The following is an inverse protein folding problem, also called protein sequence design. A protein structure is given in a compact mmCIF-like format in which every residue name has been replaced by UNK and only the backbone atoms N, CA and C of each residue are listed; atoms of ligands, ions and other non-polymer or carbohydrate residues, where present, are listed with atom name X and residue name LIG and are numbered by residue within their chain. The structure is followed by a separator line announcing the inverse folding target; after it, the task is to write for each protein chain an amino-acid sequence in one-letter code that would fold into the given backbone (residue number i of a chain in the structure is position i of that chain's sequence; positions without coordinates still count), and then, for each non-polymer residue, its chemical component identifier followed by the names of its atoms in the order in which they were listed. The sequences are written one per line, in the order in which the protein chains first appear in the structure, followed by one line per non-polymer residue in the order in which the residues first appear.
data_IF_277506400354
#
_entry.id   IF_277506400354
#
_cell.length_a   1.000
_cell.length_b   1.000
_cell.length_c   1.000
_cell.angle_alpha   90.00
_cell.angle_beta   90.00
_cell.angle_gamma   90.00
#
_symmetry.space_group_name_H-M   'P 1'
#
loop_
_entity.id
_entity.type
_entity.pdbx_description
1 polymer ?
#
# COMPACT_ATOMS: atom_id res chain seq x y z
N UNK A 1 13.66 -1.16 -26.58
CA UNK A 1 12.07 -1.26 -26.38
C UNK A 1 12.00 -1.30 -25.30
N UNK A 2 11.76 -0.03 -24.46
CA UNK A 2 11.45 0.02 -23.11
C UNK A 2 10.38 -0.79 -22.81
N UNK A 3 10.48 -1.98 -21.75
CA UNK A 3 9.43 -2.42 -20.79
C UNK A 3 8.43 -1.42 -20.01
N UNK A 4 7.73 -0.45 -20.55
CA UNK A 4 7.21 0.06 -19.36
C UNK A 4 6.01 -0.88 -19.17
N UNK A 5 7.02 -1.46 -17.81
CA UNK A 5 6.04 -2.03 -16.85
C UNK A 5 5.55 -1.42 -15.79
N UNK A 6 4.23 -0.90 -16.28
CA UNK A 6 3.52 -0.01 -15.55
C UNK A 6 3.24 -0.33 -14.27
N UNK A 7 4.23 0.23 -13.71
CA UNK A 7 4.18 0.18 -11.82
C UNK A 7 3.42 0.83 -11.68
N UNK A 8 1.94 0.40 -11.27
CA UNK A 8 0.79 1.19 -10.70
C UNK A 8 1.01 0.92 -8.90
N UNK A 9 0.64 2.39 -8.58
CA UNK A 9 0.59 2.73 -7.25
C UNK A 9 -0.14 3.04 -6.25
N UNK A 10 -0.69 2.82 -5.36
CA UNK A 10 -1.63 3.22 -4.52
C UNK A 10 -1.21 4.06 -3.35
N UNK A 11 -1.64 4.97 -3.22
CA UNK A 11 -1.45 5.48 -1.83
C UNK A 11 -2.54 5.47 -0.82
N UNK A 12 -2.65 5.15 0.44
CA UNK A 12 -3.31 5.06 1.41
C UNK A 12 -3.48 6.30 2.09
N UNK A 13 -4.10 6.82 2.21
CA UNK A 13 -4.84 7.77 2.90
C UNK A 13 -5.94 7.56 4.15
N UNK A 14 -5.26 8.03 5.50
CA UNK A 14 -5.83 8.41 6.70
C UNK A 14 -5.93 9.45 7.04
N UNK A 15 -7.12 9.56 8.34
CA UNK A 15 -7.58 10.90 8.81
C UNK A 15 -6.12 12.03 9.00
N UNK A 16 -5.12 11.74 9.25
CA UNK A 16 -4.10 12.36 9.08
C UNK A 16 -2.87 12.65 7.88
N UNK A 17 -3.53 12.25 6.64
CA UNK A 17 -2.59 12.19 5.18
C UNK A 17 -2.30 10.43 5.04
N UNK A 18 -0.76 10.79 4.19
CA UNK A 18 -0.68 9.73 3.79
C UNK A 18 0.19 8.92 5.34
N UNK A 19 -0.47 7.61 5.19
CA UNK A 19 -0.53 5.84 6.43
C UNK A 19 0.40 4.64 5.61
N UNK A 20 0.16 4.65 4.34
CA UNK A 20 0.99 3.61 3.76
C UNK A 20 0.99 3.87 2.04
N UNK A 21 2.07 2.86 1.03
CA UNK A 21 1.83 3.26 -0.03
C UNK A 21 1.99 1.39 -0.60
N UNK A 22 1.04 1.01 -1.47
CA UNK A 22 1.01 -0.14 -2.25
C UNK A 22 1.64 0.10 -3.57
N UNK A 23 2.43 -0.96 -3.67
CA UNK A 23 3.28 -0.87 -4.97
C UNK A 23 2.82 -1.99 -6.10
N UNK A 24 2.19 -1.75 -7.15
CA UNK A 24 1.99 -3.85 -7.92
C UNK A 24 3.90 -3.28 -8.24
N UNK A 25 4.21 -4.76 -7.97
CA UNK A 25 5.48 -5.33 -8.16
C UNK A 25 5.01 -6.81 -9.10
N UNK A 26 6.40 -7.42 -9.76
CA UNK A 26 6.05 -8.53 -10.37
C UNK A 26 5.68 -9.63 -9.77
N UNK A 27 6.13 -9.51 -8.62
CA UNK A 27 5.75 -10.57 -7.31
C UNK A 27 4.20 -10.85 -7.07
N UNK A 28 4.04 -9.38 -7.29
CA UNK A 28 2.20 -8.82 -6.05
C UNK A 28 2.29 -8.18 -5.72
N UNK A 29 2.02 -7.63 -4.55
CA UNK A 29 1.91 -5.77 -4.09
C UNK A 29 2.29 -5.77 -2.74
N UNK A 30 2.96 -5.11 -2.80
CA UNK A 30 4.45 -4.49 -2.24
C UNK A 30 3.74 -3.09 -1.52
N UNK A 31 3.31 -3.37 0.29
CA UNK A 31 2.94 -2.58 0.81
C UNK A 31 4.01 -1.92 1.46
N UNK A 32 4.16 -0.51 1.76
CA UNK A 32 5.20 -0.28 2.79
C UNK A 32 4.42 1.10 3.68
N UNK A 33 4.78 1.20 4.65
CA UNK A 33 4.09 1.91 5.60
C UNK A 33 4.96 3.80 5.73
N UNK A 34 3.90 4.31 6.33
CA UNK A 34 4.75 5.62 6.53
C UNK A 34 5.36 6.06 7.99
N UNK A 35 6.48 6.27 7.81
CA UNK A 35 7.66 6.24 9.06
C UNK A 35 8.50 5.36 9.14
N UNK A 36 7.93 4.33 8.12
CA UNK A 36 9.05 2.77 8.07
C UNK A 36 9.86 2.55 6.73
N UNK A 37 10.91 2.46 7.14
CA UNK A 37 12.16 2.33 5.69
C UNK A 37 11.96 1.01 5.08
N UNK A 38 11.30 -0.10 6.28
CA UNK A 38 11.17 -1.25 5.49
C UNK A 38 10.04 -1.46 4.63
N UNK A 39 9.69 -2.00 3.89
CA UNK A 39 8.59 -3.00 3.70
C UNK A 39 7.41 -3.81 4.14
N UNK A 40 6.55 -3.44 4.41
CA UNK A 40 5.27 -4.26 5.32
C UNK A 40 5.81 -5.63 4.98
N UNK A 41 5.43 -5.59 3.50
CA UNK A 41 5.09 -7.40 3.12
C UNK A 41 5.20 -7.37 1.04
N UNK A 42 5.16 -8.44 0.92
CA UNK A 42 4.31 -8.34 -0.69
C UNK A 42 3.26 -9.91 -0.28
N UNK A 43 2.23 -8.88 -1.27
CA UNK A 43 0.91 -9.85 -1.05
C UNK A 43 0.04 -10.05 -1.94
N UNK A 44 -0.08 -11.12 -2.18
CA UNK A 44 -0.43 -11.67 -3.64
C UNK A 44 -1.88 -11.26 -4.55
N UNK A 45 -2.39 -10.21 -3.67
CA UNK A 45 -3.93 -9.57 -4.36
C UNK A 45 -3.91 -7.83 -3.07
N UNK A 46 -4.79 -7.36 -4.14
CA UNK A 46 -4.75 -6.06 -3.75
C UNK A 46 -5.49 -5.51 -2.03
N UNK A 47 -6.57 -7.03 -2.42
CA UNK A 47 -7.38 -6.47 -1.36
C UNK A 47 -6.66 -7.04 -0.10
N UNK A 48 -5.97 -8.05 0.09
CA UNK A 48 -4.63 -8.69 1.27
C UNK A 48 -4.44 -6.99 1.57
N UNK A 49 -3.50 -6.74 0.29
CA UNK A 49 -2.86 -6.04 0.72
C UNK A 49 -3.21 -4.56 1.26
N UNK A 50 -4.26 -3.97 1.19
CA UNK A 50 -5.39 -2.74 1.76
C UNK A 50 -5.49 -3.52 3.28
N UNK A 51 -5.57 -4.64 3.69
CA UNK A 51 -5.85 -5.25 4.38
C UNK A 51 -4.88 -5.18 5.94
N UNK A 52 -4.05 -5.49 5.29
CA UNK A 52 -2.63 -5.58 6.11
C UNK A 52 -1.79 -3.74 6.26
N UNK A 53 -2.30 -2.80 5.32
CA UNK A 53 -2.10 -1.76 5.80
C UNK A 53 -2.90 -1.39 6.71
N UNK A 54 -4.16 -1.50 6.80
CA UNK A 54 -5.59 -1.32 7.98
C UNK A 54 -5.32 -1.84 9.72
N UNK A 55 -4.78 -3.43 9.18
CA UNK A 55 -4.32 -3.78 10.47
C UNK A 55 -3.04 -3.33 11.04
N UNK A 56 -1.94 -2.18 10.57
CA UNK A 56 -1.35 -1.96 10.97
C UNK A 56 -1.43 -0.33 11.57
N UNK A 57 -2.39 0.08 11.36
CA UNK A 57 -2.88 1.35 11.61
C UNK A 57 -3.57 1.07 13.37
N UNK A 58 -3.88 2.10 13.92
CA UNK A 58 -3.87 2.44 15.28
C UNK A 58 -5.37 1.47 15.43
N UNK A 59 -5.94 1.17 16.62
CA UNK A 59 -7.32 0.52 16.91
C UNK A 59 -8.04 1.37 17.17
N UNK A 60 -9.43 1.34 16.08
CA UNK A 60 -9.77 2.35 16.22
C UNK A 60 -9.80 3.48 14.96
N UNK A 61 -9.09 2.95 14.26
CA UNK A 61 -8.14 4.03 12.80
C UNK A 61 -9.60 3.48 12.09
N UNK A 62 -10.40 4.62 11.13
CA UNK A 62 -10.90 4.18 9.89
C UNK A 62 -10.06 3.66 9.32
N UNK A 63 -10.63 2.91 7.94
CA UNK A 63 -10.53 2.17 6.55
C UNK A 63 -9.67 3.22 5.65
N UNK A 64 -8.15 3.27 5.41
CA UNK A 64 -8.05 4.62 4.44
C UNK A 64 -9.00 4.13 3.20
N UNK A 65 -9.03 5.50 2.46
CA UNK A 65 -8.78 5.77 1.26
C UNK A 65 -7.71 5.23 0.35
N UNK A 66 -7.12 4.32 -0.72
CA UNK A 66 -6.34 4.28 -1.64
C UNK A 66 -6.94 5.00 -2.91
N UNK A 67 -5.87 5.72 -3.33
CA UNK A 67 -5.95 6.62 -4.38
C UNK A 67 -4.55 5.88 -5.40
N UNK A 68 -5.19 5.24 -6.66
CA UNK A 68 -4.01 5.49 -7.74
C UNK A 68 -3.46 6.11 -8.25
N UNK A 69 -1.89 6.26 -8.47
CA UNK A 69 -1.12 7.16 -8.99
C UNK A 69 -0.18 7.10 -10.11
#
# INVERSE_FOLDING_TARGET
MSDTTTRRLWVAYGPGGVVGTIQKDAEGYAVHMTGRDERLGIYPTMEIAKNAVHSHLKPGSERPEFREH
#
